data_IF_235140424948
#
_entry.id   IF_235140424948
#
_cell.length_a   1.000
_cell.length_b   1.000
_cell.length_c   1.000
_cell.angle_alpha   90.00
_cell.angle_beta   90.00
_cell.angle_gamma   90.00
#
_symmetry.space_group_name_H-M   'P 1'
#
loop_
_entity.id
_entity.type
_entity.pdbx_description
1 polymer ?
#
# COMPACT_ATOMS: atom_id res chain seq x y z
N UNK A 1 14.95 -17.94 0.36
CA UNK A 1 13.31 -17.15 -0.28
C UNK A 1 12.86 -16.68 1.00
N UNK A 2 12.51 -17.31 2.07
CA UNK A 2 11.79 -16.64 3.29
C UNK A 2 12.60 -15.80 4.06
N UNK A 3 13.47 -16.00 4.29
CA UNK A 3 14.27 -14.59 5.41
C UNK A 3 14.32 -13.29 4.24
N UNK A 4 13.92 -13.61 2.66
CA UNK A 4 14.19 -12.41 1.85
C UNK A 4 12.35 -11.64 2.44
N UNK A 5 11.78 -12.45 1.90
CA UNK A 5 10.37 -12.37 2.37
C UNK A 5 9.98 -11.31 3.47
N UNK A 6 10.54 -11.85 5.02
CA UNK A 6 10.74 -11.73 6.07
C UNK A 6 11.55 -10.29 6.11
N UNK A 7 12.48 -9.84 5.43
CA UNK A 7 13.29 -8.86 5.74
C UNK A 7 12.44 -7.69 4.61
N UNK A 8 11.55 -7.93 3.89
CA UNK A 8 10.79 -6.48 2.72
C UNK A 8 9.19 -6.67 3.80
N UNK A 9 9.33 -7.94 4.51
CA UNK A 9 7.89 -7.30 5.47
C UNK A 9 8.22 -6.37 6.38
N UNK A 10 9.31 -6.19 7.23
CA UNK A 10 9.77 -6.14 8.20
C UNK A 10 10.37 -4.27 7.47
N UNK A 11 10.74 -4.30 6.57
CA UNK A 11 11.03 -2.67 5.96
C UNK A 11 9.53 -2.24 5.11
N UNK A 12 8.69 -2.96 5.20
CA UNK A 12 7.47 -2.39 4.39
C UNK A 12 6.90 -1.49 6.11
N UNK A 13 6.89 -2.57 7.14
CA UNK A 13 6.32 -2.18 8.24
C UNK A 13 6.85 -1.10 8.97
N UNK A 14 8.17 -1.23 8.79
CA UNK A 14 8.77 -0.20 9.56
C UNK A 14 8.30 1.52 8.88
N UNK A 15 8.68 1.28 7.28
CA UNK A 15 7.88 2.44 6.69
C UNK A 15 6.68 3.04 6.94
N UNK A 16 5.58 1.93 6.91
CA UNK A 16 4.58 2.23 7.66
C UNK A 16 4.41 2.61 8.67
N UNK A 17 4.98 2.44 9.75
CA UNK A 17 5.27 2.50 11.32
C UNK A 17 5.34 3.99 11.67
N UNK A 18 6.79 4.14 10.54
CA UNK A 18 7.36 5.69 10.65
C UNK A 18 6.51 6.77 10.03
N UNK A 19 5.63 6.35 9.07
CA UNK A 19 4.46 7.13 8.16
C UNK A 19 3.18 7.78 9.83
N UNK A 20 2.98 6.49 9.79
CA UNK A 20 1.41 6.37 11.30
C UNK A 20 1.83 7.49 12.06
N UNK A 21 3.11 7.24 12.73
CA UNK A 21 3.50 8.05 13.60
C UNK A 21 4.15 9.54 13.41
N UNK A 22 4.59 9.86 11.77
CA UNK A 22 4.33 11.38 11.71
C UNK A 22 3.61 12.13 10.87
N UNK A 23 2.48 10.87 11.10
CA UNK A 23 0.96 11.68 10.23
C UNK A 23 -0.10 13.28 11.39
N UNK A 24 0.13 14.02 10.53
CA UNK A 24 -0.71 15.14 10.90
C UNK A 24 -2.46 14.74 11.17
N UNK A 25 -2.90 14.33 12.27
CA UNK A 25 -3.67 14.64 12.37
C UNK A 25 -5.26 15.72 12.92
N UNK A 26 -4.18 16.92 12.89
CA UNK A 26 -4.89 18.10 12.97
C UNK A 26 -6.14 18.53 12.62
N UNK A 27 -6.49 17.94 11.05
CA UNK A 27 -7.55 18.16 10.30
C UNK A 27 -8.71 16.82 10.89
N UNK A 28 -9.47 17.00 10.78
CA UNK A 28 -10.68 15.88 11.18
C UNK A 28 -10.80 14.77 10.30
N UNK A 29 -10.30 15.47 8.96
CA UNK A 29 -10.40 14.05 7.77
C UNK A 29 -9.36 13.52 7.74
N UNK A 30 -7.90 13.68 7.93
CA UNK A 30 -6.99 13.00 8.31
C UNK A 30 -7.48 12.34 9.83
N UNK A 31 -7.70 12.42 10.41
CA UNK A 31 -8.10 11.31 11.43
C UNK A 31 -8.87 10.20 11.04
N UNK A 32 -10.41 10.65 10.07
CA UNK A 32 -10.72 9.55 9.30
C UNK A 32 -10.04 8.84 8.50
N UNK A 33 -9.24 9.42 7.36
CA UNK A 33 -8.52 8.78 6.84
C UNK A 33 -7.33 7.71 7.44
N UNK A 34 -6.85 7.93 8.27
CA UNK A 34 -5.74 7.73 9.13
C UNK A 34 -6.70 6.27 10.24
N UNK A 35 -7.56 6.39 10.51
CA UNK A 35 -8.59 5.09 11.37
C UNK A 35 -8.84 4.37 10.33
N UNK A 36 -9.18 5.10 9.12
CA UNK A 36 -10.00 3.65 7.63
C UNK A 36 -8.31 3.08 7.47
N UNK A 37 -7.42 3.54 6.91
CA UNK A 37 -5.97 2.93 6.92
C UNK A 37 -5.86 2.37 7.56
N UNK A 38 -6.12 2.50 9.12
CA UNK A 38 -5.62 1.57 10.14
C UNK A 38 -6.13 0.25 10.19
N UNK A 39 -7.77 0.27 10.18
CA UNK A 39 -8.54 -1.09 10.06
C UNK A 39 -8.65 -1.85 8.73
N UNK A 40 -7.55 -1.06 7.80
CA UNK A 40 -7.08 -1.89 6.52
C UNK A 40 -5.53 -2.15 6.40
N UNK A 41 -4.98 -1.89 7.16
CA UNK A 41 -3.71 -1.85 7.11
C UNK A 41 -3.46 -3.73 7.35
N UNK A 42 -2.68 -4.02 6.91
CA UNK A 42 -1.75 -5.94 6.53
C UNK A 42 -0.67 -5.76 7.59
N UNK A 43 -0.91 -6.51 8.50
CA UNK A 43 0.56 -6.71 9.42
C UNK A 43 1.31 -7.09 8.95
N UNK A 44 1.01 -8.43 8.45
CA UNK A 44 1.94 -9.55 6.98
C UNK A 44 2.10 -9.38 5.96
N UNK A 45 2.47 -8.26 5.06
CA UNK A 45 2.44 -8.30 4.01
C UNK A 45 2.67 -9.59 3.24
N UNK A 46 1.62 -9.67 2.21
CA UNK A 46 1.41 -11.00 1.53
C UNK A 46 2.33 -10.20 -0.15
N UNK A 47 2.92 -11.01 -1.23
CA UNK A 47 3.40 -11.27 -2.30
C UNK A 47 2.27 -11.15 -3.27
N UNK A 48 2.18 -10.53 -4.09
CA UNK A 48 0.97 -10.51 -4.73
C UNK A 48 1.63 -10.25 -6.30
N UNK A 49 0.71 -10.64 -7.39
CA UNK A 49 0.72 -9.56 -8.76
C UNK A 49 -0.28 -8.79 -9.27
N UNK A 50 0.66 -7.64 -9.34
CA UNK A 50 -0.27 -6.43 -9.77
C UNK A 50 0.02 -6.01 -11.44
N UNK A 51 -0.97 -5.50 -11.70
CA UNK A 51 -1.31 -5.10 -12.92
C UNK A 51 -0.82 -3.53 -12.90
N UNK A 52 0.36 -3.27 -13.81
CA UNK A 52 0.91 -1.80 -14.53
C UNK A 52 0.34 -1.55 -15.76
N UNK A 53 0.82 -0.25 -16.19
CA UNK A 53 0.18 0.14 -17.80
C UNK A 53 1.51 -0.54 -18.26
N UNK A 54 0.61 -0.68 -20.04
CA UNK A 54 1.87 -1.18 -21.33
C UNK A 54 2.17 -2.91 -20.74
N UNK A 55 0.68 -3.27 -20.27
CA UNK A 55 0.95 -4.92 -20.20
C UNK A 55 1.77 -5.56 -19.05
N UNK A 56 2.67 -4.80 -18.27
CA UNK A 56 3.29 -4.74 -17.44
C UNK A 56 2.46 -5.55 -16.24
N UNK A 57 3.28 -7.08 -15.52
CA UNK A 57 2.45 -7.36 -14.27
C UNK A 57 4.29 -7.49 -13.88
N UNK A 58 3.96 -7.00 -12.35
CA UNK A 58 4.98 -7.20 -11.24
C UNK A 58 4.94 -7.69 -9.81
N UNK A 59 5.96 -8.55 -9.26
CA UNK A 59 5.19 -8.87 -7.69
C UNK A 59 5.76 -7.72 -6.73
N UNK A 60 4.43 -7.52 -6.19
CA UNK A 60 4.12 -6.61 -5.40
C UNK A 60 4.01 -6.91 -3.70
N UNK A 61 3.79 -6.24 -3.13
CA UNK A 61 3.33 -6.89 -1.49
C UNK A 61 2.30 -5.73 -1.17
N UNK A 62 1.48 -6.03 -0.23
CA UNK A 62 0.16 -6.29 0.06
C UNK A 62 0.45 -4.92 1.18
N UNK A 63 -0.28 -3.93 1.37
CA UNK A 63 -0.18 -2.78 2.75
C UNK A 63 -1.52 -2.60 3.30
N UNK A 64 -2.57 -2.60 2.38
CA UNK A 64 -4.04 -2.47 3.04
C UNK A 64 -4.89 -3.36 2.46
N UNK A 65 -5.64 -4.06 3.24
CA UNK A 65 -6.38 -5.35 2.41
C UNK A 65 -7.65 -4.12 1.36
N UNK A 66 -7.83 -4.82 0.85
CA UNK A 66 -8.73 -4.18 -0.52
C UNK A 66 -10.34 -3.03 0.47
N UNK A 67 -10.84 -2.12 0.07
CA UNK A 67 -11.87 -1.78 0.60
C UNK A 67 -13.07 -1.74 -0.71
N UNK A 68 -13.20 -2.46 -1.30
CA UNK A 68 -13.74 -2.61 -2.61
C UNK A 68 -13.81 -1.82 -3.56
N UNK A 69 -12.63 -0.72 -3.67
CA UNK A 69 -12.72 0.13 -4.38
C UNK A 69 -11.06 -0.30 -4.75
N UNK A 70 -10.61 -0.01 -3.81
CA UNK A 70 -8.89 -0.14 -3.94
C UNK A 70 -7.89 -0.12 -2.56
N UNK A 71 -7.23 -0.64 -3.08
CA UNK A 71 -5.90 -1.05 -1.81
C UNK A 71 -4.59 -0.71 -1.95
N UNK A 72 -4.03 -0.30 -1.06
CA UNK A 72 -2.56 0.10 -1.08
C UNK A 72 -1.43 -0.89 -1.04
N UNK A 73 -0.57 -1.11 -2.12
CA UNK A 73 0.51 -2.16 -2.82
C UNK A 73 2.02 -1.42 -2.15
N UNK A 74 2.64 -2.16 -1.91
CA UNK A 74 4.90 -1.53 -1.96
C UNK A 74 5.06 -2.41 -2.98
N UNK A 75 5.83 -1.61 -3.41
CA UNK A 75 6.71 -2.18 -5.02
C UNK A 75 8.28 -1.65 -4.72
N UNK A 76 8.65 -3.31 -4.26
CA UNK A 76 9.94 -3.74 -4.08
C UNK A 76 11.32 -2.59 -5.19
N UNK A 77 10.50 -3.25 -6.28
CA UNK A 77 11.89 -2.68 -7.31
C UNK A 77 12.22 -0.93 -7.62
N UNK A 78 11.01 -0.33 -6.53
CA UNK A 78 10.90 1.33 -6.89
C UNK A 78 11.09 1.96 -5.62
N UNK A 79 11.00 1.16 -4.74
CA UNK A 79 10.97 1.49 -2.62
C UNK A 79 9.93 2.43 -2.68
N UNK A 80 8.67 2.35 -3.47
CA UNK A 80 7.30 3.05 -2.86
C UNK A 80 6.32 2.42 -2.90
N UNK A 81 4.96 3.01 -2.18
CA UNK A 81 3.71 2.53 -1.95
C UNK A 81 2.72 3.24 -3.95
N UNK A 82 2.02 2.26 -3.82
CA UNK A 82 1.14 2.54 -4.96
C UNK A 82 -1.01 2.30 -4.65
N UNK A 83 -1.16 3.37 -4.86
CA UNK A 83 -3.00 3.11 -4.77
C UNK A 83 -3.20 1.72 -5.89
N UNK A 84 -3.30 1.02 -5.88
CA UNK A 84 -4.19 -0.19 -6.75
C UNK A 84 -5.50 0.08 -6.40
N UNK A 85 -6.56 0.00 -7.67
CA UNK A 85 -7.82 0.13 -8.05
C UNK A 85 -8.22 -2.12 -8.21
N UNK A 86 -9.29 -2.22 -7.99
CA UNK A 86 -10.03 -3.86 -8.01
C UNK A 86 -10.35 -3.66 -10.15
N UNK A 87 -9.59 -5.05 -10.45
CA UNK A 87 -9.73 -5.16 -11.73
C UNK A 87 -9.93 -6.62 -11.68
N UNK A 88 -11.06 -6.87 -12.77
CA UNK A 88 -11.27 -8.26 -13.23
C UNK A 88 -9.70 -9.32 -13.09
N UNK A 89 -8.56 -8.62 -13.85
CA UNK A 89 -7.51 -9.26 -13.56
C UNK A 89 -6.51 -9.46 -12.39
N UNK A 90 -7.16 -8.86 -11.40
CA UNK A 90 -6.46 -7.93 -9.95
C UNK A 90 -6.13 -6.79 -9.53
N UNK A 91 -5.41 -6.16 -8.94
CA UNK A 91 -5.00 -5.11 -8.38
C UNK A 91 -4.47 -4.35 -10.14
N UNK A 92 -5.04 -3.55 -9.97
CA UNK A 92 -3.91 -2.74 -11.38
C UNK A 92 -3.68 -1.22 -10.69
N UNK A 93 -2.44 -0.99 -10.66
CA UNK A 93 -1.91 0.08 -10.16
C UNK A 93 -2.55 1.30 -11.49
N UNK A 94 -2.54 2.56 -10.82
CA UNK A 94 -3.15 3.79 -11.27
C UNK A 94 -2.66 4.55 -11.63
N UNK A 95 -1.10 4.75 -11.52
CA UNK A 95 -0.18 6.08 -11.30
C UNK A 95 -0.50 6.99 -10.05
N UNK A 96 -0.74 6.48 -9.15
CA UNK A 96 -0.78 7.32 -7.91
C UNK A 96 0.13 6.55 -6.95
N UNK A 97 1.84 7.24 -6.90
CA UNK A 97 2.47 6.56 -5.88
C UNK A 97 3.25 7.92 -4.95
N UNK A 98 4.08 7.14 -4.09
CA UNK A 98 4.47 7.69 -3.02
C UNK A 98 4.57 7.24 -1.64
N UNK A 99 4.10 7.81 -0.54
CA UNK A 99 4.36 7.52 0.78
C UNK A 99 2.33 6.61 0.96
N UNK A 100 2.69 5.34 1.90
CA UNK A 100 1.11 4.91 2.06
C UNK A 100 0.06 5.36 1.90
N UNK A 101 0.24 6.57 3.42
CA UNK A 101 -0.81 7.04 3.68
C UNK A 101 -1.37 8.41 2.77
N UNK A 102 -0.54 8.88 1.75
CA UNK A 102 -0.78 9.54 0.84
C UNK A 102 -1.31 8.67 -0.31
N UNK A 103 -0.98 8.26 -0.74
CA UNK A 103 -1.60 7.20 -1.71
C UNK A 103 -3.01 6.18 -1.68
N UNK A 104 -3.07 6.06 -0.09
CA UNK A 104 -4.95 6.07 0.61
C UNK A 104 -5.60 7.17 0.58
N UNK A 105 -4.73 8.15 0.95
CA UNK A 105 -5.59 9.64 0.74
C UNK A 105 -5.95 10.32 -0.31
N UNK A 106 -5.54 10.06 -1.47
CA UNK A 106 -5.69 10.58 -2.41
C UNK A 106 -7.18 9.91 -3.23
N UNK A 107 -8.08 9.84 -2.60
CA UNK A 107 -9.65 9.77 -3.34
C UNK A 107 -10.59 9.39 -1.87
#
# INVERSE_FOLDING_TARGET
MLHESETIQAHINGLVDAEVRAYDTSLPVNQATLADFMRLRVRNPAKISVQFSGAIIQKCWTVTRSNGSYQVIYLPTADYFSLCVNSDFGPLDIGVHGSALNCFASV
#
